data_IF_258068055881
#
_entry.id   IF_258068055881
#
_cell.length_a   1.000
_cell.length_b   1.000
_cell.length_c   1.000
_cell.angle_alpha   90.00
_cell.angle_beta   90.00
_cell.angle_gamma   90.00
#
_symmetry.space_group_name_H-M   'P 1'
#
loop_
_entity.id
_entity.type
_entity.pdbx_description
1 polymer ?
#
# COMPACT_ATOMS: atom_id res chain seq x y z
N UNK A 1 4.88 -42.52 10.06
CA UNK A 1 4.48 -41.12 9.51
C UNK A 1 3.14 -41.00 9.53
N UNK A 2 2.61 -39.99 10.34
CA UNK A 2 0.41 -39.73 10.25
C UNK A 2 0.49 -39.10 9.31
N UNK A 3 -0.30 -39.20 8.21
CA UNK A 3 -0.54 -37.84 7.28
C UNK A 3 -1.62 -36.97 7.94
N UNK A 4 -1.68 -35.36 8.29
CA UNK A 4 -2.88 -34.99 8.19
C UNK A 4 -3.46 -34.24 7.06
N UNK A 5 -4.63 -34.33 7.16
CA UNK A 5 -5.69 -33.76 5.72
C UNK A 5 -6.13 -32.42 6.29
N UNK A 6 -5.77 -31.22 5.79
CA UNK A 6 -5.66 -29.80 5.97
C UNK A 6 -6.97 -29.40 5.24
N UNK A 7 -8.13 -29.81 4.33
CA UNK A 7 -8.58 -29.42 3.18
C UNK A 7 -9.39 -29.48 3.84
N UNK A 8 -10.54 -28.65 3.52
CA UNK A 8 -11.73 -28.55 4.01
C UNK A 8 -12.72 -29.75 2.88
N UNK A 9 -12.30 -30.71 2.51
CA UNK A 9 -13.37 -32.03 2.03
C UNK A 9 -12.17 -33.09 2.22
N UNK A 10 -13.53 -34.07 2.74
CA UNK A 10 -12.96 -35.63 3.02
C UNK A 10 -11.84 -35.92 1.74
N UNK A 11 -10.84 -37.16 2.30
CA UNK A 11 -10.27 -38.12 1.93
C UNK A 11 -11.16 -39.13 1.99
N UNK A 12 -11.59 -39.54 0.55
CA UNK A 12 -12.06 -40.92 0.48
C UNK A 12 -11.33 -41.91 0.63
N UNK A 13 -11.51 -43.54 0.69
CA UNK A 13 -11.19 -44.67 0.64
C UNK A 13 -11.66 -44.70 -0.87
N UNK A 14 -10.75 -45.95 -1.59
CA UNK A 14 -11.15 -46.67 -3.09
C UNK A 14 -12.58 -47.24 -3.03
N UNK A 15 -13.41 -47.34 -1.80
CA UNK A 15 -14.28 -47.75 -1.50
C UNK A 15 -15.59 -46.88 -1.29
N UNK A 16 -15.01 -46.02 -1.38
CA UNK A 16 -16.05 -43.97 -0.93
C UNK A 16 -16.19 -44.31 0.37
N UNK A 17 -15.89 -44.26 1.24
CA UNK A 17 -15.83 -44.34 2.62
C UNK A 17 -14.89 -43.15 3.12
N UNK A 18 -15.02 -42.59 3.93
CA UNK A 18 -14.34 -41.35 4.36
C UNK A 18 -13.34 -41.87 5.12
N UNK A 19 -12.09 -41.38 4.61
CA UNK A 19 -11.00 -41.81 4.94
C UNK A 19 -10.05 -40.73 6.02
N UNK A 20 -10.56 -39.45 5.53
CA UNK A 20 -10.14 -37.94 6.38
C UNK A 20 -11.25 -37.02 6.38
N UNK A 21 -11.65 -36.93 7.72
CA UNK A 21 -12.89 -35.69 7.16
C UNK A 21 -11.86 -34.29 6.95
N UNK A 22 -13.00 -33.57 5.98
CA UNK A 22 -12.68 -32.30 5.51
C UNK A 22 -12.75 -31.47 6.78
N UNK A 23 -11.71 -30.47 6.99
CA UNK A 23 -11.51 -29.43 7.73
C UNK A 23 -11.98 -28.55 7.75
N UNK A 24 -13.01 -27.88 8.09
CA UNK A 24 -13.36 -26.11 8.17
C UNK A 24 -12.61 -24.89 9.06
N UNK A 25 -12.83 -23.81 8.84
CA UNK A 25 -12.36 -22.98 9.75
C UNK A 25 -11.87 -22.91 10.90
N UNK A 26 -12.84 -23.21 11.82
CA UNK A 26 -13.22 -23.46 13.34
C UNK A 26 -12.44 -24.57 13.48
N UNK A 27 -12.40 -25.86 12.47
CA UNK A 27 -11.93 -26.84 12.89
C UNK A 27 -10.01 -27.01 12.33
N UNK A 28 -10.07 -26.13 11.72
CA UNK A 28 -8.52 -25.64 11.31
C UNK A 28 -7.51 -25.20 12.67
N UNK A 29 -8.74 -24.20 13.47
CA UNK A 29 -8.67 -23.38 14.46
C UNK A 29 -8.08 -24.90 15.87
N UNK A 30 -9.21 -25.59 16.46
CA UNK A 30 -9.05 -26.62 16.23
C UNK A 30 -8.30 -27.74 16.43
N UNK A 31 -8.02 -28.04 15.42
CA UNK A 31 -6.60 -29.22 14.46
C UNK A 31 -5.48 -28.41 15.09
N UNK A 32 -5.35 -27.06 14.65
CA UNK A 32 -3.78 -26.45 15.56
C UNK A 32 -3.72 -26.15 17.23
N UNK A 33 -5.12 -26.36 17.70
CA UNK A 33 -4.83 -25.97 19.46
C UNK A 33 -4.69 -27.79 19.41
N UNK A 34 -4.94 -28.27 18.94
CA UNK A 34 -4.65 -30.00 19.14
C UNK A 34 -3.50 -30.49 18.59
N UNK A 35 -3.22 -30.31 17.81
CA UNK A 35 -1.57 -30.31 17.01
C UNK A 35 -0.42 -29.24 18.04
N UNK A 36 -0.91 -28.50 18.72
CA UNK A 36 0.02 -27.62 19.77
C UNK A 36 -0.15 -28.67 20.79
N UNK A 37 -0.93 -28.83 20.53
CA UNK A 37 -1.34 -29.79 22.83
C UNK A 37 -0.76 -31.24 22.10
N UNK A 38 -0.45 -31.62 21.29
CA UNK A 38 -0.36 -33.07 20.86
C UNK A 38 1.17 -33.16 21.07
N UNK A 39 1.75 -32.01 20.15
CA UNK A 39 3.33 -31.69 20.01
C UNK A 39 3.70 -31.40 21.42
N UNK A 40 3.69 -30.59 22.20
CA UNK A 40 3.19 -30.18 23.31
C UNK A 40 3.61 -31.63 24.62
N UNK A 41 2.61 -32.73 24.03
CA UNK A 41 2.64 -34.19 24.67
C UNK A 41 3.69 -34.96 24.28
N UNK A 42 4.11 -35.09 22.84
CA UNK A 42 4.70 -36.29 22.31
C UNK A 42 5.87 -36.31 22.03
N UNK A 43 6.47 -34.44 22.22
CA UNK A 43 8.06 -34.25 22.00
C UNK A 43 8.21 -32.83 23.03
N UNK A 44 8.88 -33.28 24.20
CA UNK A 44 9.71 -32.58 24.92
C UNK A 44 10.33 -31.36 24.45
N UNK A 45 11.33 -31.28 23.35
CA UNK A 45 11.54 -30.70 22.80
C UNK A 45 11.70 -29.51 21.70
N UNK A 46 10.24 -29.55 21.14
CA UNK A 46 9.26 -29.08 20.38
C UNK A 46 8.49 -27.85 20.75
N UNK A 47 7.40 -28.00 22.28
CA UNK A 47 7.17 -27.04 22.92
C UNK A 47 7.92 -25.73 23.16
N UNK A 48 8.78 -25.65 23.36
CA UNK A 48 9.69 -24.17 23.75
C UNK A 48 9.33 -23.30 21.93
N UNK A 49 8.63 -23.81 20.96
CA UNK A 49 8.87 -23.75 19.65
C UNK A 49 7.32 -23.09 19.35
N UNK A 50 6.72 -23.07 19.80
CA UNK A 50 5.42 -22.87 20.20
C UNK A 50 4.60 -21.34 21.19
N UNK A 51 4.34 -20.57 20.48
CA UNK A 51 4.28 -19.40 22.02
C UNK A 51 3.07 -18.68 21.41
N UNK A 52 1.96 -18.89 22.09
CA UNK A 52 0.71 -18.31 21.68
C UNK A 52 -0.84 -17.93 23.05
N UNK A 53 -1.55 -17.41 22.83
CA UNK A 53 -2.29 -17.31 23.79
C UNK A 53 -2.84 -15.86 23.77
N UNK A 54 -4.15 -15.41 24.08
CA UNK A 54 -4.37 -13.96 24.50
C UNK A 54 -3.36 -13.27 25.19
N UNK A 55 -2.62 -13.76 26.28
CA UNK A 55 -1.37 -12.66 26.44
C UNK A 55 -0.13 -12.50 25.80
N UNK A 56 -0.20 -13.23 24.77
CA UNK A 56 1.32 -12.93 23.66
C UNK A 56 0.79 -12.67 22.55
N UNK A 57 1.51 -11.37 22.50
CA UNK A 57 1.75 -10.68 20.99
C UNK A 57 2.97 -10.44 20.21
N UNK A 58 2.93 -11.28 18.95
CA UNK A 58 4.07 -10.76 18.08
C UNK A 58 4.87 -9.90 17.91
N UNK A 59 4.06 -8.79 18.08
CA UNK A 59 4.51 -7.20 18.28
C UNK A 59 5.41 -7.07 19.48
N UNK A 60 3.99 -7.09 19.97
CA UNK A 60 4.72 -6.13 21.36
C UNK A 60 6.02 -7.00 22.31
N UNK A 61 5.23 -8.29 22.16
CA UNK A 61 6.56 -9.62 22.91
C UNK A 61 6.86 -9.99 22.00
N UNK A 62 8.24 -10.13 21.32
CA UNK A 62 8.79 -11.17 20.64
C UNK A 62 9.54 -12.23 21.00
N UNK A 63 8.49 -13.43 21.19
CA UNK A 63 8.78 -14.75 21.68
C UNK A 63 10.04 -15.36 21.41
N UNK A 64 10.67 -14.96 19.92
CA UNK A 64 11.78 -15.38 19.30
C UNK A 64 12.91 -14.20 19.17
N UNK A 65 13.66 -13.50 19.80
CA UNK A 65 14.27 -12.32 20.00
C UNK A 65 15.52 -13.19 18.95
N UNK A 66 16.12 -13.87 19.44
CA UNK A 66 17.49 -14.34 18.68
C UNK A 66 17.55 -15.34 17.89
N UNK A 67 16.12 -15.73 16.97
CA UNK A 67 15.96 -16.95 16.29
C UNK A 67 16.03 -16.43 15.14
N UNK A 68 16.50 -17.06 13.87
CA UNK A 68 16.65 -16.25 12.62
C UNK A 68 15.90 -17.94 12.23
N UNK A 69 15.10 -17.80 10.65
CA UNK A 69 14.37 -19.14 10.12
C UNK A 69 14.67 -18.76 8.67
N UNK A 70 14.94 -19.93 8.12
CA UNK A 70 15.63 -20.41 6.46
C UNK A 70 13.92 -19.55 5.86
N UNK A 71 12.75 -19.80 6.17
CA UNK A 71 11.67 -20.18 5.69
C UNK A 71 10.28 -19.72 6.69
N UNK A 72 10.02 -18.75 6.30
CA UNK A 72 8.57 -18.19 6.90
C UNK A 72 7.35 -17.90 5.94
N UNK A 73 6.30 -18.09 6.86
CA UNK A 73 5.04 -18.14 6.03
C UNK A 73 4.01 -17.47 7.69
N UNK A 74 2.93 -16.85 7.16
CA UNK A 74 2.69 -16.11 8.01
C UNK A 74 1.04 -15.41 6.89
N UNK A 75 -0.09 -15.66 7.50
CA UNK A 75 -1.33 -15.35 7.35
C UNK A 75 -2.23 -14.17 8.73
N UNK A 76 -1.44 -12.75 8.75
CA UNK A 76 -1.36 -11.74 9.79
C UNK A 76 -2.96 -11.38 9.80
N UNK A 77 -3.22 -11.17 11.15
CA UNK A 77 -4.79 -10.09 11.17
C UNK A 77 -5.14 -9.49 10.07
N UNK A 78 -6.14 -9.30 9.29
CA UNK A 78 -6.82 -8.78 8.37
C UNK A 78 -7.37 -7.22 9.03
N UNK A 79 -7.02 -6.10 8.59
CA UNK A 79 -7.58 -4.66 8.77
C UNK A 79 -8.09 -4.40 10.78
N UNK A 80 -6.89 -4.99 11.30
CA UNK A 80 -7.12 -4.75 12.89
C UNK A 80 -6.20 -3.76 13.47
N UNK A 81 -6.35 -3.05 14.29
CA UNK A 81 -5.47 -1.85 14.96
C UNK A 81 -4.42 -2.84 16.08
N UNK A 82 -3.64 -2.05 15.78
CA UNK A 82 -2.30 -2.25 16.51
C UNK A 82 -2.18 -1.79 18.01
N UNK A 83 -2.91 -0.40 18.18
CA UNK A 83 -2.87 0.60 19.15
C UNK A 83 -2.25 -0.45 20.67
N UNK A 84 -2.85 -0.81 21.01
CA UNK A 84 -2.53 -1.87 22.08
C UNK A 84 -0.98 -2.25 22.42
N UNK A 85 -0.50 -2.84 21.24
CA UNK A 85 0.70 -3.13 20.98
C UNK A 85 2.16 -2.13 20.71
N UNK A 86 1.73 -1.32 19.91
CA UNK A 86 2.00 0.03 20.26
C UNK A 86 2.50 0.72 21.64
N UNK A 87 1.32 1.10 22.25
CA UNK A 87 0.86 1.33 23.48
C UNK A 87 2.20 0.47 24.31
N UNK A 88 2.06 -0.85 24.38
CA UNK A 88 3.53 -1.37 25.30
C UNK A 88 4.20 -1.36 25.04
N UNK A 89 4.77 -0.82 23.29
CA UNK A 89 6.09 -0.50 22.80
C UNK A 89 6.49 0.56 23.08
N UNK A 90 6.01 1.61 23.91
CA UNK A 90 6.22 2.82 24.62
C UNK A 90 5.63 4.09 23.61
N UNK A 91 4.94 3.93 22.91
CA UNK A 91 3.52 4.39 21.97
C UNK A 91 4.53 4.99 20.92
N UNK A 92 3.77 6.08 20.12
CA UNK A 92 4.43 6.81 18.77
C UNK A 92 5.43 7.06 18.17
N UNK A 93 6.05 7.85 19.72
CA UNK A 93 7.53 8.42 19.96
C UNK A 93 8.57 7.75 20.10
N UNK A 94 8.20 6.57 20.61
CA UNK A 94 9.44 5.87 21.56
C UNK A 94 9.86 4.74 21.61
N UNK A 95 9.67 4.43 20.25
CA UNK A 95 9.98 2.51 19.43
C UNK A 95 11.17 2.62 19.01
N UNK A 96 11.85 2.38 19.93
CA UNK A 96 13.47 1.64 19.26
C UNK A 96 13.72 0.49 19.20
N UNK A 97 12.83 -0.21 18.93
CA UNK A 97 12.52 -1.89 18.84
C UNK A 97 13.15 -1.87 17.63
N UNK A 98 14.33 -2.38 17.30
CA UNK A 98 15.34 -2.62 15.96
C UNK A 98 14.56 -3.85 15.03
N UNK A 99 13.38 -4.31 15.14
CA UNK A 99 12.54 -5.12 14.36
C UNK A 99 11.99 -3.99 13.61
N UNK A 100 11.48 -2.89 13.74
CA UNK A 100 11.13 -1.46 13.36
C UNK A 100 11.47 -0.12 12.72
N UNK A 101 12.57 -0.49 13.71
CA UNK A 101 13.49 0.65 13.68
C UNK A 101 14.77 0.06 13.04
N UNK A 102 15.37 0.47 11.76
CA UNK A 102 16.58 -0.22 10.75
C UNK A 102 17.29 1.13 10.60
N UNK A 103 18.59 1.24 10.36
CA UNK A 103 18.88 1.40 9.45
C UNK A 103 19.12 0.92 7.85
N UNK A 104 18.82 2.44 6.89
CA UNK A 104 18.23 1.93 6.03
C UNK A 104 18.81 3.01 4.85
N UNK A 105 19.36 3.62 3.90
CA UNK A 105 19.41 4.13 2.73
C UNK A 105 20.32 5.76 3.37
N UNK A 106 21.29 5.42 3.98
CA UNK A 106 21.89 6.56 5.01
C UNK A 106 21.09 7.14 5.87
N UNK A 107 19.70 6.49 6.06
CA UNK A 107 18.99 7.26 7.65
C UNK A 107 19.38 5.78 8.56
N UNK A 108 20.49 6.54 9.87
CA UNK A 108 20.59 5.20 11.04
C UNK A 108 18.97 5.23 11.44
N UNK A 109 17.96 5.56 11.82
CA UNK A 109 16.76 5.45 12.13
C UNK A 109 15.58 5.70 11.52
N UNK A 110 15.54 4.97 10.18
CA UNK A 110 14.35 4.57 9.17
C UNK A 110 13.35 4.00 10.11
N UNK A 111 11.87 4.37 10.32
CA UNK A 111 11.16 4.09 10.81
C UNK A 111 10.33 3.53 9.98
N UNK A 112 9.68 1.57 9.98
CA UNK A 112 8.80 0.88 8.88
C UNK A 112 7.53 1.17 10.04
N UNK A 113 7.43 1.96 11.03
CA UNK A 113 6.45 1.70 12.28
C UNK A 113 5.31 2.41 11.31
N UNK A 114 3.96 1.67 11.15
CA UNK A 114 3.15 1.92 10.53
C UNK A 114 1.65 2.80 11.32
N UNK A 115 0.57 3.22 11.08
CA UNK A 115 -0.39 3.87 11.85
C UNK A 115 -0.98 3.17 12.28
N UNK A 116 -1.24 3.07 13.71
CA UNK A 116 -2.24 2.27 14.47
C UNK A 116 -3.20 1.76 14.07
N UNK A 117 -4.10 2.21 13.57
CA UNK A 117 -4.82 1.43 12.63
C UNK A 117 -4.70 0.53 11.32
N UNK A 118 -3.40 0.39 11.24
CA UNK A 118 -3.01 -0.86 10.24
C UNK A 118 -1.89 -1.26 10.72
N UNK A 119 -2.00 -2.41 11.20
CA UNK A 119 -0.47 -3.43 11.70
C UNK A 119 -0.21 -4.78 11.22
N UNK A 120 -0.99 -4.89 9.60
CA UNK A 120 -0.53 -6.34 9.14
C UNK A 120 0.47 -5.74 8.39
N UNK A 121 1.38 -4.83 7.85
CA UNK A 121 2.78 -4.98 7.49
C UNK A 121 3.81 -4.96 9.09
N UNK A 122 3.35 -4.52 10.17
CA UNK A 122 4.65 -4.91 11.27
C UNK A 122 4.69 -6.65 11.59
N UNK A 123 3.92 -7.26 11.07
CA UNK A 123 4.13 -8.71 11.09
C UNK A 123 4.96 -8.99 9.67
N UNK A 124 4.94 -8.74 8.59
CA UNK A 124 5.84 -8.79 7.67
C UNK A 124 7.53 -8.16 8.00
N UNK A 125 7.28 -7.07 8.55
CA UNK A 125 8.69 -6.59 8.95
C UNK A 125 8.92 -7.79 10.37
N UNK A 126 8.35 -7.93 10.78
CA UNK A 126 8.98 -9.09 11.99
C UNK A 126 9.40 -10.21 11.58
N UNK A 127 8.94 -10.53 10.22
CA UNK A 127 9.38 -11.75 9.70
C UNK A 127 10.68 -11.35 8.86
N UNK A 128 11.20 -10.37 8.01
CA UNK A 128 12.00 -9.68 7.58
C UNK A 128 13.21 -9.57 8.85
N UNK A 129 12.85 -9.35 9.99
CA UNK A 129 13.80 -9.13 10.77
C UNK A 129 14.17 -10.80 11.49
N UNK A 130 13.89 -11.53 10.82
CA UNK A 130 13.62 -13.05 11.48
C UNK A 130 14.48 -13.65 10.35
N UNK A 131 15.06 -12.81 9.14
CA UNK A 131 15.53 -13.90 8.04
C UNK A 131 16.90 -14.54 7.97
N UNK A 132 17.48 -15.44 7.71
CA UNK A 132 18.33 -15.79 7.97
C UNK A 132 19.21 -15.46 7.29
N UNK A 133 20.44 -14.90 7.52
CA UNK A 133 21.48 -14.49 6.19
C UNK A 133 22.80 -14.91 5.89
N UNK A 134 22.77 -16.50 6.98
CA UNK A 134 24.65 -17.01 6.85
C UNK A 134 24.41 -17.92 5.79
N UNK A 135 22.98 -18.27 5.12
CA UNK A 135 22.56 -19.59 4.53
C UNK A 135 22.10 -19.32 2.99
N UNK A 136 22.47 -20.05 1.98
CA UNK A 136 22.27 -19.62 0.96
C UNK A 136 20.60 -20.21 0.63
N UNK A 137 19.91 -21.16 1.63
CA UNK A 137 18.47 -21.52 1.22
C UNK A 137 17.40 -20.47 2.17
N UNK A 138 16.46 -20.37 1.81
CA UNK A 138 15.30 -19.42 2.47
C UNK A 138 14.65 -18.37 1.74
N UNK A 139 13.63 -17.60 2.27
CA UNK A 139 12.59 -16.46 2.29
C UNK A 139 13.49 -15.32 1.64
N UNK A 140 14.70 -15.11 0.79
CA UNK A 140 15.42 -14.41 0.90
C UNK A 140 15.24 -14.01 -1.06
N UNK A 141 15.41 -13.01 -1.64
CA UNK A 141 15.57 -13.33 -3.42
C UNK A 141 16.47 -13.52 -3.55
N UNK A 142 16.88 -14.65 -4.95
CA UNK A 142 17.88 -14.82 -5.56
C UNK A 142 18.80 -14.06 -6.32
N UNK A 143 19.67 -14.17 -6.78
CA UNK A 143 20.85 -12.59 -7.58
C UNK A 143 19.60 -12.35 -8.23
N UNK A 144 19.02 -12.90 -9.31
CA UNK A 144 18.49 -12.59 -11.17
C UNK A 144 17.52 -12.04 -10.36
N UNK A 145 16.83 -11.78 -9.26
CA UNK A 145 15.49 -11.28 -8.54
C UNK A 145 15.74 -10.44 -8.04
N UNK A 146 16.97 -9.72 -7.41
CA UNK A 146 16.67 -8.81 -6.77
C UNK A 146 17.26 -7.32 -7.52
N UNK A 147 16.50 -6.23 -7.02
CA UNK A 147 16.01 -4.95 -7.37
C UNK A 147 14.37 -5.20 -8.14
N UNK A 148 14.05 -6.21 -8.31
CA UNK A 148 13.22 -6.63 -9.21
C UNK A 148 11.58 -7.16 -8.46
N UNK A 149 10.32 -6.26 -9.23
CA UNK A 149 9.41 -7.44 -8.22
C UNK A 149 8.67 -7.78 -9.57
N UNK A 150 8.03 -9.51 -9.37
CA UNK A 150 6.96 -9.96 -9.99
C UNK A 150 5.77 -9.73 -9.39
N UNK A 151 4.58 -9.23 -10.17
CA UNK A 151 3.27 -9.30 -10.15
C UNK A 151 2.92 -10.19 -10.99
N UNK A 152 1.60 -11.10 -10.17
CA UNK A 152 1.11 -12.44 -11.06
C UNK A 152 -0.54 -12.37 -10.74
N UNK A 153 -1.20 -12.15 -11.47
CA UNK A 153 -2.69 -11.83 -11.80
C UNK A 153 -3.51 -13.32 -11.62
N UNK A 154 -3.66 -13.70 -10.71
CA UNK A 154 -4.13 -15.25 -10.50
C UNK A 154 -5.48 -15.14 -10.38
N UNK A 155 -6.42 -13.82 -10.92
CA UNK A 155 -7.82 -13.56 -10.23
C UNK A 155 -8.56 -14.47 -10.83
N UNK A 156 -8.65 -14.88 -12.29
CA UNK A 156 -9.23 -15.70 -13.10
C UNK A 156 -8.95 -17.35 -12.63
N UNK A 157 -7.69 -17.64 -12.06
CA UNK A 157 -7.40 -18.90 -11.97
C UNK A 157 -8.15 -19.81 -10.74
N UNK A 158 -9.61 -19.94 -10.49
CA UNK A 158 -9.93 -20.50 -9.86
C UNK A 158 -11.28 -21.06 -10.31
N UNK A 159 -11.89 -22.56 -9.30
CA UNK A 159 -13.07 -22.69 -10.01
C UNK A 159 -13.96 -22.83 -8.79
N UNK A 160 -15.22 -22.43 -9.40
CA UNK A 160 -16.14 -21.86 -8.26
C UNK A 160 -16.64 -22.93 -7.29
N UNK A 161 -17.00 -22.61 -6.31
CA UNK A 161 -17.31 -23.52 -5.17
C UNK A 161 -18.62 -24.81 -5.16
N UNK A 162 -18.64 -25.84 -4.66
CA UNK A 162 -19.55 -26.46 -5.05
C UNK A 162 -20.96 -26.15 -4.08
N UNK A 163 -20.74 -25.30 -2.98
CA UNK A 163 -21.70 -24.59 -2.11
C UNK A 163 -20.51 -23.61 -1.65
N UNK A 164 -21.63 -22.12 -1.83
CA UNK A 164 -20.63 -21.18 -1.01
C UNK A 164 -20.48 -21.12 0.29
N UNK A 165 -19.78 -20.42 1.00
CA UNK A 165 -19.27 -20.08 2.40
C UNK A 165 -19.41 -19.00 2.49
N UNK A 166 -19.90 -18.11 2.77
CA UNK A 166 -20.46 -16.85 3.23
C UNK A 166 -19.96 -15.96 1.99
N UNK A 167 -19.06 -15.35 1.68
CA UNK A 167 -18.41 -14.33 1.11
C UNK A 167 -17.29 -15.55 0.08
N UNK A 168 -16.99 -16.34 0.70
CA UNK A 168 -16.38 -17.70 -0.17
C UNK A 168 -16.93 -18.35 -0.97
N UNK A 169 -16.50 -17.99 -2.40
CA UNK A 169 -17.37 -18.36 -3.53
C UNK A 169 -16.94 -19.24 -4.36
N UNK A 170 -15.33 -19.28 -4.24
CA UNK A 170 -13.94 -20.12 -5.30
C UNK A 170 -13.15 -20.72 -4.31
N UNK A 171 -11.94 -21.64 -4.90
CA UNK A 171 -11.05 -22.15 -4.60
C UNK A 171 -10.41 -22.62 -5.54
N UNK A 172 -9.05 -22.51 -5.29
CA UNK A 172 -7.73 -22.70 -6.17
C UNK A 172 -7.72 -24.55 -6.12
N UNK A 173 -8.06 -24.75 -7.50
CA UNK A 173 -7.40 -26.09 -7.85
C UNK A 173 -6.16 -26.68 -7.74
N UNK A 174 -5.82 -27.75 -7.50
CA UNK A 174 -4.28 -27.95 -7.82
C UNK A 174 -3.58 -27.77 -8.90
N UNK A 175 -3.99 -27.83 -10.53
CA UNK A 175 -4.02 -27.19 -11.11
C UNK A 175 -3.89 -25.54 -11.26
N UNK A 176 -4.41 -24.70 -10.54
CA UNK A 176 -4.27 -22.93 -10.34
C UNK A 176 -3.36 -22.97 -9.72
N UNK A 177 -2.72 -23.60 -8.43
CA UNK A 177 -1.48 -23.34 -7.60
C UNK A 177 -0.30 -24.01 -8.10
N UNK A 178 -0.31 -24.96 -9.03
CA UNK A 178 0.62 -25.32 -9.74
C UNK A 178 1.01 -23.98 -10.86
N UNK A 179 -0.22 -24.06 -11.81
CA UNK A 179 0.31 -22.71 -12.60
C UNK A 179 0.78 -21.63 -11.97
N UNK A 180 0.54 -20.83 -10.82
CA UNK A 180 0.73 -19.82 -10.02
C UNK A 180 2.01 -19.75 -9.12
N UNK A 181 2.71 -21.19 -9.19
CA UNK A 181 3.85 -21.72 -8.81
C UNK A 181 4.66 -21.29 -10.26
N UNK A 182 5.04 -22.16 -11.11
CA UNK A 182 5.17 -22.51 -12.77
C UNK A 182 5.59 -20.42 -12.79
N UNK A 183 4.22 -20.20 -12.89
CA UNK A 183 4.50 -18.63 -13.21
C UNK A 183 5.42 -18.09 -12.98
N UNK A 184 5.37 -17.95 -11.30
CA UNK A 184 6.62 -17.61 -10.21
C UNK A 184 7.75 -18.23 -10.50
N UNK A 185 7.50 -19.25 -10.70
CA UNK A 185 9.66 -19.84 -10.67
C UNK A 185 10.16 -19.74 -12.30
N UNK A 186 8.93 -19.08 -13.46
CA UNK A 186 9.61 -18.93 -14.33
C UNK A 186 10.06 -17.46 -14.80
N UNK A 187 9.43 -16.61 -13.96
CA UNK A 187 9.81 -15.04 -14.03
C UNK A 187 10.24 -14.56 -15.52
N UNK A 188 8.81 -14.67 -16.04
CA UNK A 188 8.91 -14.28 -17.65
C UNK A 188 7.99 -13.44 -17.52
N UNK A 189 7.76 -12.03 -18.68
CA UNK A 189 6.96 -11.06 -19.08
C UNK A 189 5.78 -12.25 -19.49
N UNK A 190 4.63 -11.84 -19.02
CA UNK A 190 3.83 -12.53 -19.85
C UNK A 190 2.24 -11.36 -19.50
N UNK A 191 1.14 -11.56 -20.07
CA UNK A 191 -0.30 -11.13 -19.86
C UNK A 191 -0.69 -10.89 -18.30
N UNK A 192 -0.14 -12.28 -17.64
CA UNK A 192 -0.48 -12.50 -16.15
C UNK A 192 0.82 -12.28 -15.17
N UNK A 193 2.10 -11.92 -15.75
CA UNK A 193 3.01 -11.79 -15.28
C UNK A 193 3.60 -10.75 -15.54
N UNK A 194 4.00 -9.72 -14.22
CA UNK A 194 4.71 -8.43 -14.99
C UNK A 194 6.13 -8.24 -14.29
N UNK A 195 6.91 -7.89 -14.63
CA UNK A 195 8.23 -7.65 -13.98
C UNK A 195 9.19 -6.23 -14.00
N UNK A 196 8.91 -5.76 -12.86
CA UNK A 196 9.31 -4.07 -12.79
C UNK A 196 10.30 -4.14 -11.50
N UNK A 197 11.33 -3.42 -11.96
CA UNK A 197 12.39 -2.76 -11.52
C UNK A 197 11.84 -2.19 -10.09
N UNK A 198 12.09 -2.15 -9.19
CA UNK A 198 11.89 -1.57 -7.70
C UNK A 198 11.32 -0.10 -7.96
N UNK A 199 12.18 0.87 -8.40
CA UNK A 199 12.12 2.59 -8.76
C UNK A 199 10.91 2.89 -9.98
N UNK A 200 10.11 1.58 -10.37
CA UNK A 200 9.18 1.62 -11.23
C UNK A 200 7.57 1.91 -10.51
N UNK A 201 8.03 0.84 -9.30
CA UNK A 201 6.79 1.02 -8.18
C UNK A 201 7.21 2.20 -7.06
N UNK A 202 7.81 3.21 -7.32
CA UNK A 202 8.62 4.28 -6.50
C UNK A 202 7.88 5.17 -7.50
N UNK A 203 7.57 6.47 -6.67
CA UNK A 203 7.03 7.91 -6.64
C UNK A 203 7.70 8.89 -5.24
N UNK A 204 8.43 10.01 -5.72
CA UNK A 204 8.47 11.41 -5.08
C UNK A 204 7.15 11.63 -4.71
N UNK A 205 6.23 11.91 -3.74
CA UNK A 205 5.29 12.38 -2.98
C UNK A 205 5.77 13.88 -2.71
N UNK A 206 5.60 14.61 -3.52
CA UNK A 206 5.88 16.39 -3.35
C UNK A 206 4.60 17.51 -2.85
N UNK A 207 4.56 18.07 -2.01
CA UNK A 207 3.76 19.35 -2.07
C UNK A 207 3.50 19.97 -2.41
N UNK A 208 2.86 20.57 -3.45
CA UNK A 208 2.78 21.79 -4.27
C UNK A 208 1.80 22.88 -3.96
N UNK A 209 2.82 23.95 -3.50
CA UNK A 209 1.98 25.06 -3.35
C UNK A 209 1.21 26.01 -4.38
N UNK A 210 0.17 26.35 -4.59
CA UNK A 210 -0.06 28.28 -5.22
C UNK A 210 -0.82 29.14 -4.42
N UNK A 211 -0.43 30.62 -4.68
CA UNK A 211 -0.16 31.67 -3.94
C UNK A 211 -1.59 31.91 -3.31
N UNK A 212 -2.23 32.51 -2.27
CA UNK A 212 -3.14 32.76 -2.06
C UNK A 212 -3.52 34.42 -2.31
N UNK A 213 -4.79 34.16 -3.26
CA UNK A 213 -5.13 35.51 -4.04
C UNK A 213 -6.19 36.07 -3.19
N UNK A 214 -6.19 37.25 -2.58
CA UNK A 214 -7.72 38.02 -2.16
C UNK A 214 -7.58 39.05 -2.52
N UNK A 215 -9.24 39.71 -2.75
CA UNK A 215 -9.46 40.78 -3.34
C UNK A 215 -9.19 41.97 -2.68
N UNK A 216 -8.98 43.37 -3.09
CA UNK A 216 -8.24 44.77 -2.22
C UNK A 216 -7.13 44.61 -1.61
N UNK A 217 -5.81 43.91 -2.18
CA UNK A 217 -4.66 44.15 -1.82
C UNK A 217 -4.09 44.96 -2.58
N UNK A 218 -2.38 44.97 -2.16
CA UNK A 218 -1.42 45.73 -3.04
C UNK A 218 -1.06 44.98 -3.50
N UNK A 219 -0.27 44.23 -4.75
CA UNK A 219 0.50 43.83 -5.38
C UNK A 219 2.14 44.05 -5.22
N UNK A 220 2.14 45.38 -4.80
CA UNK A 220 3.46 46.06 -4.60
C UNK A 220 4.13 46.15 -2.65
N UNK A 221 3.61 45.45 -2.11
CA UNK A 221 3.95 45.50 -0.96
C UNK A 221 3.54 44.04 -0.03
N UNK A 222 4.49 43.64 1.12
CA UNK A 222 4.56 42.42 1.72
C UNK A 222 3.96 43.20 2.91
N UNK A 223 2.42 41.82 3.14
CA UNK A 223 2.10 42.02 4.48
C UNK A 223 2.55 40.92 5.21
N UNK A 224 2.46 41.06 6.74
CA UNK A 224 2.82 40.64 8.06
C UNK A 224 2.45 39.30 8.75
N UNK A 225 2.15 38.37 9.57
CA UNK A 225 1.56 37.18 9.41
C UNK A 225 0.15 37.91 10.15
N UNK A 226 1.02 38.56 10.78
CA UNK A 226 -0.68 39.27 11.65
C UNK A 226 -1.58 39.74 10.59
N UNK A 227 -1.36 40.52 9.36
CA UNK A 227 -1.97 41.24 8.60
C UNK A 227 -3.13 40.12 7.57
N UNK A 228 -2.01 39.25 7.14
CA UNK A 228 -2.36 38.39 6.00
C UNK A 228 -3.59 37.67 7.16
N UNK A 229 -3.49 36.74 8.41
CA UNK A 229 -4.40 36.54 9.34
C UNK A 229 -5.61 36.80 9.54
N UNK A 230 -5.62 38.49 9.39
CA UNK A 230 -7.05 39.14 9.46
C UNK A 230 -7.46 39.32 7.95
N UNK A 231 -6.67 39.18 6.57
CA UNK A 231 -7.33 39.53 5.52
C UNK A 231 -7.78 38.36 5.28
N UNK A 232 -7.24 36.98 5.56
CA UNK A 232 -7.74 35.65 5.55
C UNK A 232 -9.44 35.48 6.24
N UNK A 233 -9.56 35.87 7.16
CA UNK A 233 -10.99 36.51 7.98
C UNK A 233 -11.59 37.29 6.99
N UNK A 234 -11.11 37.92 6.50
CA UNK A 234 -12.45 39.27 6.19
C UNK A 234 -12.08 40.12 4.19
N UNK A 235 -11.16 39.19 3.67
CA UNK A 235 -11.07 39.24 2.39
C UNK A 235 -11.83 38.46 1.21
N UNK A 236 -12.56 38.61 0.04
CA UNK A 236 -12.66 37.63 -0.65
C UNK A 236 -11.41 37.46 -1.43
N UNK A 237 -11.58 35.68 -1.64
CA UNK A 237 -10.84 34.81 -2.29
C UNK A 237 -11.22 35.44 -3.87
N UNK A 238 -10.45 35.66 -5.13
CA UNK A 238 -10.84 35.30 -6.39
C UNK A 238 -9.50 34.85 -6.91
N UNK A 239 -9.79 33.79 -8.10
CA UNK A 239 -8.38 33.71 -8.62
C UNK A 239 -7.66 34.35 -10.06
N UNK A 240 -8.78 35.48 -9.88
CA UNK A 240 -8.18 36.70 -10.86
C UNK A 240 -7.19 37.82 -10.11
N UNK A 241 -7.92 37.78 -8.53
CA UNK A 241 -6.96 38.77 -8.22
C UNK A 241 -5.51 38.57 -7.13
N UNK A 242 -5.01 39.74 -7.01
CA UNK A 242 -3.56 39.66 -6.89
C UNK A 242 -3.07 38.91 -6.30
N UNK A 243 -1.64 38.14 -6.34
CA UNK A 243 -1.24 36.76 -5.01
C UNK A 243 -0.93 38.03 -3.87
N UNK A 244 -1.17 37.22 -2.75
CA UNK A 244 -0.40 38.05 -1.40
C UNK A 244 1.07 37.62 -1.25
N UNK A 245 1.61 39.32 -1.46
CA UNK A 245 2.88 38.61 -0.78
C UNK A 245 3.64 38.93 0.50
N UNK A 246 4.18 37.58 0.72
CA UNK A 246 4.44 37.50 2.14
C UNK A 246 5.76 37.95 2.78
N UNK A 247 6.50 37.81 1.55
CA UNK A 247 8.40 38.77 1.75
C UNK A 247 8.27 39.20 0.21
N UNK A 248 9.14 40.26 0.53
CA UNK A 248 10.10 41.38 -0.66
C UNK A 248 11.16 40.90 -0.13
N UNK A 249 12.82 40.00 -1.01
CA UNK A 249 13.70 40.21 -0.97
C UNK A 249 14.82 41.39 -1.84
N UNK A 250 15.90 42.10 -0.49
CA UNK A 250 16.45 42.74 -1.15
C UNK A 250 17.33 42.49 -2.08
N UNK A 251 18.27 43.32 -3.01
CA UNK A 251 19.16 43.00 -3.35
C UNK A 251 20.38 42.31 -3.30
N UNK A 252 20.30 40.77 -4.65
CA UNK A 252 20.77 39.97 -3.96
C UNK A 252 19.86 38.43 -4.09
N UNK A 253 19.07 38.63 -4.36
CA UNK A 253 18.30 37.13 -3.83
C UNK A 253 18.05 36.82 -5.80
N UNK A 254 18.21 35.12 -5.96
CA UNK A 254 18.13 34.77 -7.37
C UNK A 254 16.54 34.26 -7.03
N UNK A 255 15.83 34.46 -8.42
CA UNK A 255 14.63 34.02 -8.32
C UNK A 255 14.44 32.44 -9.05
N UNK A 256 13.73 31.84 -7.94
CA UNK A 256 13.62 30.10 -8.46
C UNK A 256 11.99 30.01 -8.73
N UNK A 257 11.13 30.20 -9.29
CA UNK A 257 9.77 29.91 -9.49
C UNK A 257 9.13 28.68 -9.00
N UNK A 258 10.03 27.54 -9.22
CA UNK A 258 9.65 26.35 -8.91
C UNK A 258 9.97 25.72 -7.35
N UNK A 259 10.36 26.71 -6.69
CA UNK A 259 10.70 26.86 -4.88
C UNK A 259 10.50 27.73 -4.24
N UNK A 260 9.24 28.39 -5.18
CA UNK A 260 8.38 29.80 -4.22
C UNK A 260 9.30 30.94 -4.22
N UNK A 261 10.03 31.03 -5.31
CA UNK A 261 10.57 32.91 -5.34
C UNK A 261 10.75 33.29 -6.83
N UNK A 262 10.00 34.47 -7.32
CA UNK A 262 9.28 34.83 -8.19
C UNK A 262 9.93 35.98 -8.56
N UNK A 263 10.36 36.18 -9.43
CA UNK A 263 10.98 37.87 -9.96
C UNK A 263 9.81 38.40 -10.11
N UNK A 264 10.07 39.87 -9.97
CA UNK A 264 9.02 40.72 -10.04
C UNK A 264 9.53 42.54 -10.11
N UNK A 265 8.97 43.46 -10.26
CA UNK A 265 9.05 44.82 -10.45
C UNK A 265 8.14 45.76 -9.55
N UNK A 266 8.97 45.91 -8.57
CA UNK A 266 8.36 47.41 -7.53
C UNK A 266 8.79 48.43 -7.83
N UNK A 267 8.00 49.28 -7.94
CA UNK A 267 8.11 50.78 -8.03
C UNK A 267 9.76 51.21 -9.27
N UNK A 268 9.72 50.09 -10.33
CA UNK A 268 10.54 49.91 -11.40
C UNK A 268 12.25 49.33 -11.35
N UNK A 269 11.94 48.94 -9.99
CA UNK A 269 13.12 47.87 -9.30
C UNK A 269 12.98 46.65 -9.22
N UNK A 270 13.94 45.42 -10.00
CA UNK A 270 13.57 44.20 -9.96
C UNK A 270 13.93 43.76 -8.40
N UNK A 271 12.84 43.00 -8.25
CA UNK A 271 12.87 42.21 -6.91
C UNK A 271 12.50 41.06 -6.84
N UNK A 272 12.84 40.26 -5.65
CA UNK A 272 12.28 38.90 -6.05
C UNK A 272 11.13 38.43 -4.29
N UNK A 273 10.83 38.08 -4.91
CA UNK A 273 9.05 37.73 -4.04
C UNK A 273 8.75 36.42 -3.37
N UNK A 274 8.59 36.08 -2.82
CA UNK A 274 7.32 35.12 -2.25
C UNK A 274 6.26 35.58 -1.43
N UNK A 275 5.13 34.38 -2.16
CA UNK A 275 3.67 34.74 -1.43
C UNK A 275 3.64 33.97 -0.43
N UNK A 276 2.68 34.26 0.09
CA UNK A 276 1.78 33.61 0.89
C UNK A 276 1.05 32.16 0.33
N UNK A 277 1.20 30.92 0.56
CA UNK A 277 0.37 29.82 -0.10
C UNK A 277 -0.88 29.75 0.56
N UNK A 278 -1.76 29.68 -0.27
CA UNK A 278 -3.12 29.16 -0.42
C UNK A 278 -2.98 27.51 0.33
N UNK A 279 -3.59 27.39 1.80
CA UNK A 279 -3.92 25.80 2.18
C UNK A 279 -5.11 24.89 1.65
N UNK A 280 -5.85 26.03 0.69
CA UNK A 280 -7.20 25.17 0.37
C UNK A 280 -6.82 24.93 -1.38
N UNK A 281 -6.14 25.47 -1.95
CA UNK A 281 -5.51 24.99 -3.04
C UNK A 281 -4.47 24.02 -2.83
N UNK A 282 -3.65 23.84 -1.75
CA UNK A 282 -2.51 23.10 -1.26
C UNK A 282 -2.66 21.73 -2.06
N UNK A 283 -2.15 20.92 -2.53
CA UNK A 283 -2.16 20.04 -3.51
C UNK A 283 -0.82 18.70 -3.28
N UNK A 284 -0.81 17.80 -3.16
CA UNK A 284 0.08 16.72 -3.44
C UNK A 284 0.34 15.70 -4.21
N UNK A 285 1.42 16.25 -4.99
CA UNK A 285 1.82 15.35 -6.40
C UNK A 285 2.67 13.69 -6.34
N UNK A 286 2.18 12.94 -7.10
CA UNK A 286 3.20 11.69 -6.65
C UNK A 286 3.80 11.70 -8.37
N UNK A 287 4.84 12.01 -8.08
CA UNK A 287 6.46 12.14 -9.36
C UNK A 287 6.59 10.65 -9.49
N UNK A 288 6.74 9.62 -10.39
CA UNK A 288 7.21 8.48 -10.84
C UNK A 288 8.70 8.81 -10.45
N UNK A 289 9.19 7.63 -9.30
CA UNK A 289 10.78 7.68 -9.70
C UNK A 289 11.83 7.72 -10.96
N UNK A 290 11.04 6.93 -11.57
CA UNK A 290 11.49 6.87 -13.26
C UNK A 290 11.20 8.23 -14.22
N UNK A 291 10.63 9.17 -14.07
CA UNK A 291 10.55 10.71 -14.51
C UNK A 291 11.76 10.76 -15.03
N UNK A 292 11.82 11.31 -16.42
CA UNK A 292 13.38 11.51 -16.43
C UNK A 292 12.91 13.09 -16.86
N UNK A 293 14.38 13.59 -16.03
CA UNK A 293 14.10 14.81 -15.36
C UNK A 293 13.62 15.63 -13.98
N UNK A 294 13.15 14.20 -13.26
CA UNK A 294 12.78 14.15 -12.08
C UNK A 294 11.67 15.11 -11.69
N UNK A 295 10.89 16.08 -10.79
CA UNK A 295 10.35 16.50 -9.82
C UNK A 295 10.09 18.14 -10.95
N UNK A 296 11.52 18.46 -11.48
CA UNK A 296 11.05 19.54 -12.48
C UNK A 296 10.72 19.68 -13.59
N UNK A 297 10.59 18.56 -14.48
CA UNK A 297 10.03 17.77 -15.85
C UNK A 297 8.64 17.77 -15.35
N UNK A 298 8.53 16.78 -14.45
CA UNK A 298 7.45 16.97 -13.97
C UNK A 298 6.49 18.06 -14.08
N UNK A 299 6.78 19.05 -13.10
CA UNK A 299 6.18 20.05 -12.65
C UNK A 299 5.53 20.82 -13.82
N UNK A 300 6.78 21.45 -14.90
CA UNK A 300 6.84 21.71 -15.99
C UNK A 300 5.54 21.07 -16.81
N UNK A 301 5.55 20.04 -16.75
CA UNK A 301 4.53 19.48 -18.05
C UNK A 301 3.14 19.11 -17.90
N UNK A 302 2.80 19.02 -16.37
CA UNK A 302 1.90 18.25 -15.88
C UNK A 302 1.40 19.66 -14.95
N UNK A 303 2.16 20.35 -14.10
CA UNK A 303 1.10 21.58 -13.16
C UNK A 303 1.55 23.15 -13.37
N UNK A 304 2.05 23.33 -14.56
CA UNK A 304 2.60 24.59 -14.19
C UNK A 304 1.81 25.03 -15.48
N UNK A 305 1.36 24.16 -16.74
CA UNK A 305 0.16 24.25 -17.60
C UNK A 305 -1.16 25.27 -16.74
N UNK A 306 -1.29 24.30 -16.10
CA UNK A 306 -2.70 24.33 -14.94
C UNK A 306 -2.65 25.76 -14.06
N UNK A 307 -1.40 25.75 -13.50
CA UNK A 307 -1.14 26.48 -12.74
C UNK A 307 0.88 27.08 -12.39
N UNK A 308 0.39 28.44 -13.42
CA UNK A 308 1.64 29.36 -13.96
C UNK A 308 2.28 29.28 -12.66
N UNK A 309 2.23 29.79 -11.53
CA UNK A 309 2.64 30.13 -10.67
C UNK A 309 2.59 29.17 -8.86
N UNK A 310 2.59 28.39 -9.53
CA UNK A 310 2.61 27.25 -8.58
C UNK A 310 4.04 26.30 -8.37
N UNK A 311 4.26 26.15 -7.14
CA UNK A 311 5.89 25.50 -6.97
C UNK A 311 6.22 24.33 -5.27
N UNK A 312 6.84 23.73 -5.59
CA UNK A 312 7.10 22.58 -4.97
C UNK A 312 7.97 22.65 -3.54
N UNK A 313 7.69 22.30 -2.54
CA UNK A 313 8.09 22.73 -1.18
C UNK A 313 9.08 21.81 -1.43
N UNK A 314 10.45 21.90 -0.75
CA UNK A 314 11.49 21.13 -1.40
C UNK A 314 12.00 19.90 -0.07
N UNK A 315 11.39 20.00 1.18
CA UNK A 315 11.83 19.62 2.35
C UNK A 315 10.26 18.35 2.99
N UNK A 316 9.03 18.62 2.12
CA UNK A 316 8.26 18.01 1.86
C UNK A 316 8.38 16.69 1.02
N UNK A 317 9.71 16.55 0.16
CA UNK A 317 9.62 15.54 -0.51
C UNK A 317 9.67 14.35 0.08
N UNK A 318 9.26 13.20 -0.09
CA UNK A 318 9.12 11.89 0.17
C UNK A 318 9.21 10.92 -0.80
N UNK A 319 10.04 9.58 -0.97
CA UNK A 319 9.57 8.53 -1.35
C UNK A 319 8.80 7.34 -1.31
N UNK A 320 7.88 6.95 -1.45
CA UNK A 320 6.70 6.24 -1.67
C UNK A 320 6.84 5.04 -2.74
N UNK A 321 6.17 4.13 -2.44
CA UNK A 321 6.06 2.89 -3.51
C UNK A 321 4.95 2.73 -3.17
N UNK A 322 4.07 2.00 -4.25
CA UNK A 322 2.54 1.45 -4.68
C UNK A 322 2.43 0.41 -5.48
N UNK A 323 1.55 -0.65 -5.50
CA UNK A 323 1.29 -1.53 -6.13
C UNK A 323 -0.13 -1.31 -6.45
N UNK A 324 -0.31 -1.15 -7.39
CA UNK A 324 -1.21 -0.59 -8.57
C UNK A 324 -1.96 -1.86 -9.04
N UNK A 325 -2.27 -2.73 -9.22
CA UNK A 325 -2.73 -4.03 -10.13
C UNK A 325 -4.08 -3.76 -11.10
N UNK A 326 -4.83 -2.54 -10.60
CA UNK A 326 -5.64 -2.24 -11.82
C UNK A 326 -5.28 -1.46 -12.76
N UNK A 327 -3.90 -0.19 -12.26
CA UNK A 327 -2.92 0.45 -13.64
C UNK A 327 -2.53 -0.65 -14.17
N UNK A 328 -2.01 -2.07 -13.85
CA UNK A 328 -1.00 -2.63 -14.72
C UNK A 328 -1.92 -4.02 -15.47
N UNK A 329 -2.93 -4.45 -14.57
CA UNK A 329 -3.89 -5.15 -15.09
C UNK A 329 -5.25 -5.61 -15.94
N UNK A 330 -5.36 -3.96 -15.75
CA UNK A 330 -7.06 -3.80 -15.90
C UNK A 330 -7.00 -3.58 -17.78
N UNK A 331 -7.63 -4.70 -17.84
CA UNK A 331 -7.95 -4.10 -19.63
C UNK A 331 -9.50 -3.54 -19.50
N UNK A 332 -9.37 -2.46 -20.15
CA UNK A 332 -11.01 -1.94 -20.42
C UNK A 332 -11.81 -2.93 -21.27
N UNK A 333 -12.82 -3.47 -20.59
CA UNK A 333 -13.71 -3.98 -21.51
C UNK A 333 -14.54 -3.16 -22.57
N UNK A 334 -14.36 -3.59 -23.56
CA UNK A 334 -15.07 -2.57 -24.51
C UNK A 334 -16.65 -2.81 -24.20
N UNK A 335 -17.30 -1.66 -24.73
CA UNK A 335 -18.95 -1.66 -24.47
C UNK A 335 -19.21 -2.74 -25.43
N UNK A 336 -20.13 -3.82 -25.06
CA UNK A 336 -20.48 -4.29 -26.27
C UNK A 336 -21.94 -3.62 -26.88
N UNK A 337 -22.32 -4.39 -28.52
CA UNK A 337 -23.23 -3.69 -28.75
C UNK A 337 -24.40 -3.15 -28.67
N UNK A 338 -25.23 -2.11 -28.38
CA UNK A 338 -26.87 -1.71 -27.68
C UNK A 338 -27.43 -3.19 -28.11
N UNK A 339 -27.62 -3.85 -29.24
CA UNK A 339 -27.92 -5.24 -29.74
C UNK A 339 -27.53 -5.98 -28.54
N UNK A 340 -26.23 -6.78 -28.60
CA UNK A 340 -25.82 -7.39 -27.52
C UNK A 340 -26.08 -7.12 -25.72
N UNK A 341 -26.11 -6.06 -25.39
CA UNK A 341 -26.86 -5.40 -24.35
C UNK A 341 -28.10 -6.00 -24.00
N UNK A 342 -28.60 -5.34 -24.86
CA UNK A 342 -29.95 -5.74 -24.80
C UNK A 342 -30.63 -7.57 -24.79
N UNK A 343 -30.03 -8.12 -25.71
CA UNK A 343 -30.01 -9.58 -25.34
C UNK A 343 -29.56 -10.37 -24.15
N UNK A 344 -28.37 -9.47 -23.27
CA UNK A 344 -28.54 -10.08 -22.32
C UNK A 344 -29.17 -9.32 -20.79
N UNK A 345 -29.86 -8.25 -20.81
CA UNK A 345 -31.02 -8.15 -19.64
C UNK A 345 -32.07 -9.19 -20.50
N UNK A 346 -32.60 -9.41 -21.57
CA UNK A 346 -33.49 -10.10 -21.98
C UNK A 346 -33.19 -11.48 -21.28
N UNK A 347 -32.21 -12.03 -21.58
CA UNK A 347 -31.57 -13.44 -21.01
C UNK A 347 -31.88 -13.33 -19.73
N UNK A 348 -31.28 -12.39 -18.57
CA UNK A 348 -31.49 -12.21 -17.00
C UNK A 348 -32.92 -11.90 -16.96
N UNK A 349 -33.57 -11.30 -17.53
CA UNK A 349 -34.85 -11.51 -17.08
C UNK A 349 -35.43 -12.53 -17.37
N UNK A 350 -35.43 -13.48 -18.02
CA UNK A 350 -35.91 -14.55 -18.52
C UNK A 350 -35.46 -15.68 -17.33
N UNK A 351 -33.99 -15.65 -16.76
CA UNK A 351 -33.46 -16.63 -15.84
C UNK A 351 -33.98 -16.03 -14.30
N UNK A 352 -34.36 -14.39 -14.40
CA UNK A 352 -34.92 -14.21 -13.12
C UNK A 352 -36.69 -14.15 -13.24
N UNK A 353 -37.22 -14.11 -14.14
CA UNK A 353 -38.65 -14.88 -13.82
C UNK A 353 -38.99 -16.61 -13.56
N UNK A 354 -37.63 -17.50 -14.42
CA UNK A 354 -37.39 -18.87 -14.06
C UNK A 354 -37.72 -19.00 -12.49
N UNK A 355 -36.36 -18.19 -12.11
CA UNK A 355 -36.45 -18.25 -10.41
C UNK A 355 -37.88 -18.05 -9.21
N UNK A 356 -38.26 -17.03 -10.00
CA UNK A 356 -39.25 -16.67 -9.46
C UNK A 356 -40.77 -17.41 -9.68
N UNK A 357 -40.72 -18.71 -10.61
CA UNK A 357 -41.78 -19.43 -10.47
C UNK A 357 -41.39 -20.86 -10.07
N UNK A 358 -39.76 -20.91 -9.78
CA UNK A 358 -39.43 -21.90 -8.91
C UNK A 358 -39.57 -21.69 -7.18
N UNK A 359 -39.47 -20.62 -7.08
CA UNK A 359 -40.06 -19.88 -5.41
C UNK A 359 -41.66 -19.74 -5.52
N UNK A 360 -42.36 -19.70 -6.22
CA UNK A 360 -43.95 -19.50 -5.80
C UNK A 360 -44.73 -20.79 -6.27
N UNK A 361 -44.35 -21.79 -6.76
CA UNK A 361 -44.78 -22.78 -7.34
C UNK A 361 -44.48 -23.65 -6.35
#
# INVERSE_FOLDING_TARGET
MRCIHLSPKPVLNGDGSVKHPGLDNHGMGTVFEELVRHFNEENNEAADNLVGGPEHSTLANDAFPSREFDFMLSNPPYGKSWKSDLERLGGKGDIKDPRFVIEHAADPEYSLITRSSDGQMLFLVNLLSKMKRSTPLGSRKPEHRKGRVQLIDATLWCKPLRKNLGKKNCELADADIQRICDTFLAFEETEQSKIFPNAALGYWKVTVERPLRLGGIDPDRAYTPKEIKALKETAERAEDAPPVIKKIHKKGAVADPLRGLFAATIGGKPVVLEYEPDTDLRDTEQVPLLEDGGIVAFLRREVLPHAPDAWYVPDSVKIGYEISFTRDFYKPKPLGTLEEIRADILALERETEGLLSEIVG
#
